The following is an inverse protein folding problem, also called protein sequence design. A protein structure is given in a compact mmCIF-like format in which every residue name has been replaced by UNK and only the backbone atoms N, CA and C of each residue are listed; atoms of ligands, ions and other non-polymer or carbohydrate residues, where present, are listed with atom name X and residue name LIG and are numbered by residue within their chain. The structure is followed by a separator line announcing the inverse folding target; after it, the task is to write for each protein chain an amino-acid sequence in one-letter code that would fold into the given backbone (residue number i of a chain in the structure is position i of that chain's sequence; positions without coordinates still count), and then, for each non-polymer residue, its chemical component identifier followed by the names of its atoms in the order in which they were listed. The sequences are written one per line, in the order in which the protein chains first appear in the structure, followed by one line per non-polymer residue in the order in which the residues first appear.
data_IF_235498327604
#
_entry.id   IF_235498327604
#
_cell.length_a   1.000
_cell.length_b   1.000
_cell.length_c   1.000
_cell.angle_alpha   90.00
_cell.angle_beta   90.00
_cell.angle_gamma   90.00
#
_symmetry.space_group_name_H-M   'P 1'
#
loop_
_entity.id
_entity.type
_entity.pdbx_description
1 polymer ?
#
# COMPACT_ATOMS: atom_id res chain seq x y z
N UNK A 1 -41.82 -19.16 36.99
CA UNK A 1 -42.19 -17.76 36.48
C UNK A 1 -41.67 -16.48 37.37
N UNK A 2 -40.78 -16.12 37.53
CA UNK A 2 -40.34 -15.20 36.54
C UNK A 2 -39.23 -14.57 36.42
N UNK A 3 -38.61 -14.38 35.13
CA UNK A 3 -37.83 -14.32 34.89
C UNK A 3 -37.41 -12.19 35.55
N UNK A 4 -36.54 -12.03 36.34
CA UNK A 4 -35.97 -10.82 36.64
C UNK A 4 -35.43 -10.13 35.47
N UNK A 5 -35.78 -8.96 34.59
CA UNK A 5 -35.43 -8.11 32.96
C UNK A 5 -34.15 -7.84 33.87
N UNK A 6 -32.70 -8.22 33.06
CA UNK A 6 -31.72 -7.61 33.06
C UNK A 6 -31.30 -6.54 32.67
N UNK A 7 -30.56 -5.55 33.11
CA UNK A 7 -29.75 -4.87 32.47
C UNK A 7 -30.87 -3.28 32.41
N UNK A 8 -30.99 -2.51 33.28
CA UNK A 8 -31.46 -1.32 33.11
C UNK A 8 -30.04 -0.35 32.34
N UNK A 9 -30.16 0.17 31.39
CA UNK A 9 -29.70 0.90 30.64
C UNK A 9 -29.27 2.56 31.81
N UNK A 10 -28.42 2.91 32.48
CA UNK A 10 -28.20 4.11 33.07
C UNK A 10 -28.78 5.17 32.28
N UNK A 11 -29.19 6.47 32.09
CA UNK A 11 -29.54 7.77 32.03
C UNK A 11 -28.54 8.05 30.90
N UNK A 12 -28.32 8.32 30.06
CA UNK A 12 -26.82 8.87 29.17
C UNK A 12 -27.43 10.29 29.70
N UNK A 13 -26.11 11.21 30.37
CA UNK A 13 -26.02 12.07 30.85
C UNK A 13 -25.55 13.09 29.12
N UNK A 14 -26.06 14.05 28.88
CA UNK A 14 -25.59 15.40 28.23
C UNK A 14 -23.78 15.77 28.36
N UNK A 15 -23.16 15.74 27.30
CA UNK A 15 -22.11 15.86 27.42
C UNK A 15 -22.38 17.55 26.92
N UNK A 16 -21.49 18.46 27.79
CA UNK A 16 -20.91 19.50 27.10
C UNK A 16 -20.59 19.96 25.35
N UNK A 17 -20.92 20.87 24.78
CA UNK A 17 -20.18 21.16 23.35
C UNK A 17 -18.55 21.09 23.40
N UNK A 18 -17.78 21.73 24.47
CA UNK A 18 -16.42 21.60 24.61
C UNK A 18 -15.99 20.18 25.33
N UNK A 19 -16.86 19.41 25.90
CA UNK A 19 -15.92 17.62 26.02
C UNK A 19 -16.47 16.97 24.33
N UNK A 20 -17.41 17.40 23.96
CA UNK A 20 -17.87 16.79 22.44
C UNK A 20 -16.52 16.93 21.65
N UNK A 21 -16.27 18.19 21.80
CA UNK A 21 -14.99 18.84 20.19
C UNK A 21 -13.60 18.24 21.39
N UNK A 22 -13.60 17.86 22.52
CA UNK A 22 -12.66 17.37 22.97
C UNK A 22 -12.09 15.76 22.89
N UNK A 23 -13.18 14.60 23.05
CA UNK A 23 -13.42 13.16 22.75
C UNK A 23 -12.88 13.20 21.35
N UNK A 24 -14.13 14.51 20.43
CA UNK A 24 -13.92 14.26 18.86
C UNK A 24 -12.32 14.16 18.97
N UNK A 25 -11.40 15.26 19.02
CA UNK A 25 -9.97 15.64 18.80
C UNK A 25 -9.31 14.19 19.14
N UNK A 26 -9.71 13.98 20.15
CA UNK A 26 -8.73 12.37 21.28
C UNK A 26 -9.35 11.57 19.67
N UNK A 27 -10.48 11.11 19.53
CA UNK A 27 -10.63 9.72 18.43
C UNK A 27 -10.14 10.33 16.90
N UNK A 28 -10.21 11.44 16.39
CA UNK A 28 -8.90 12.08 15.39
C UNK A 28 -7.74 11.66 15.52
N UNK A 29 -7.21 11.60 16.65
CA UNK A 29 -5.92 11.72 16.78
C UNK A 29 -5.54 10.13 16.85
N UNK A 30 -6.63 8.77 17.64
CA UNK A 30 -6.54 7.77 16.96
C UNK A 30 -6.52 7.14 15.60
N UNK A 31 -6.94 7.64 14.69
CA UNK A 31 -7.42 7.68 13.39
C UNK A 31 -5.65 7.76 12.45
N UNK A 32 -5.02 8.43 13.11
CA UNK A 32 -3.71 8.85 12.41
C UNK A 32 -2.52 7.86 12.94
N UNK A 33 -1.72 7.02 11.97
CA UNK A 33 -0.95 6.52 12.55
C UNK A 33 0.25 7.30 12.98
N UNK A 34 1.35 7.18 14.45
CA UNK A 34 2.33 7.95 14.44
C UNK A 34 3.10 8.18 13.58
N UNK A 35 3.77 7.69 12.69
CA UNK A 35 4.37 8.31 11.22
C UNK A 35 3.45 9.17 10.12
N UNK A 36 2.45 8.70 10.08
CA UNK A 36 1.38 9.79 9.41
C UNK A 36 1.33 11.07 9.69
N UNK A 37 1.47 10.88 11.61
CA UNK A 37 1.23 12.27 11.66
C UNK A 37 2.66 13.29 12.13
N UNK A 38 3.63 12.12 12.26
CA UNK A 38 5.14 13.13 11.75
C UNK A 38 4.63 13.73 10.41
N UNK A 39 4.52 13.22 9.52
CA UNK A 39 4.58 13.44 8.17
C UNK A 39 3.44 14.64 8.05
N UNK A 40 2.48 14.78 8.30
CA UNK A 40 1.28 15.74 8.28
C UNK A 40 1.78 17.27 9.13
N UNK A 41 2.43 16.80 10.45
CA UNK A 41 2.80 17.96 11.13
C UNK A 41 3.81 18.80 10.23
N UNK A 42 4.59 17.67 9.70
CA UNK A 42 5.92 18.52 8.79
C UNK A 42 5.35 19.27 7.49
N UNK A 43 4.39 18.75 7.02
CA UNK A 43 3.42 19.17 5.59
C UNK A 43 2.79 21.02 6.37
N UNK A 44 2.06 20.59 6.95
CA UNK A 44 1.76 21.84 7.76
C UNK A 44 2.62 22.69 8.27
N UNK A 45 3.98 22.55 8.92
CA UNK A 45 4.69 23.41 9.02
C UNK A 45 5.49 23.96 7.80
N UNK A 46 5.69 23.40 6.30
CA UNK A 46 5.66 23.95 5.59
C UNK A 46 4.72 24.79 4.79
N UNK A 47 3.54 24.69 5.30
CA UNK A 47 2.70 25.60 4.43
C UNK A 47 2.44 26.83 5.60
N UNK A 48 2.56 26.61 7.10
CA UNK A 48 2.66 27.38 7.51
C UNK A 48 3.62 28.52 7.49
N UNK A 49 4.89 28.08 7.33
CA UNK A 49 6.16 28.85 6.61
C UNK A 49 6.02 29.36 5.58
N UNK A 50 5.89 28.88 4.41
CA UNK A 50 5.00 30.01 3.48
C UNK A 50 3.69 31.03 3.76
N UNK A 51 2.58 30.79 4.46
CA UNK A 51 2.00 31.73 4.98
C UNK A 51 2.71 33.37 5.35
N UNK A 52 3.66 32.53 6.63
CA UNK A 52 4.50 34.27 7.32
C UNK A 52 5.42 34.49 6.13
N UNK A 53 5.87 33.92 5.16
CA UNK A 53 7.07 34.28 4.47
C UNK A 53 6.00 35.29 3.67
N UNK A 54 4.96 34.77 3.15
CA UNK A 54 4.41 35.75 1.92
C UNK A 54 3.21 36.93 2.62
N UNK A 55 3.34 36.75 3.97
CA UNK A 55 2.05 37.44 4.81
C UNK A 55 1.02 37.12 4.39
N UNK A 56 0.55 35.88 4.12
CA UNK A 56 -0.88 35.12 3.78
C UNK A 56 -1.55 34.69 5.56
N UNK A 57 -2.55 35.06 5.39
CA UNK A 57 -3.22 34.17 6.66
C UNK A 57 -3.21 32.46 6.76
N UNK A 58 -3.05 32.02 8.19
CA UNK A 58 -2.74 30.91 8.61
C UNK A 58 -4.48 30.08 7.82
N UNK A 59 -5.06 30.96 7.87
CA UNK A 59 -5.98 30.30 6.91
C UNK A 59 -6.28 29.82 5.64
N UNK A 60 -6.78 28.57 5.25
CA UNK A 60 -6.73 28.12 3.92
C UNK A 60 -7.64 28.72 2.92
N UNK A 61 -7.26 29.54 2.01
CA UNK A 61 -8.08 29.55 0.85
C UNK A 61 -7.85 28.65 -0.44
N UNK A 62 -8.69 28.75 -1.29
CA UNK A 62 -8.86 27.91 -2.99
C UNK A 62 -7.65 29.12 -3.47
N UNK A 63 -7.57 30.09 -3.11
CA UNK A 63 -6.35 30.95 -3.89
C UNK A 63 -4.98 30.57 -2.98
N UNK A 64 -5.12 30.87 -1.96
CA UNK A 64 -4.04 30.78 -0.75
C UNK A 64 -3.52 28.64 -1.16
N UNK A 65 -3.88 28.14 -1.03
CA UNK A 65 -3.61 26.75 -1.40
C UNK A 65 -3.21 26.73 -2.94
N UNK A 66 -4.09 27.31 -3.94
CA UNK A 66 -3.53 27.13 -5.25
C UNK A 66 -1.61 28.01 -5.37
N UNK A 67 -1.53 29.09 -4.50
CA UNK A 67 -0.56 29.30 -4.49
C UNK A 67 0.75 28.65 -3.80
N UNK A 68 0.10 28.26 -3.02
CA UNK A 68 1.23 26.85 -1.92
C UNK A 68 1.67 25.97 -3.24
N UNK A 69 0.29 25.74 -3.89
CA UNK A 69 1.03 24.45 -5.53
C UNK A 69 2.36 25.11 -6.03
N UNK A 70 2.07 26.03 -6.51
CA UNK A 70 3.23 26.90 -7.21
C UNK A 70 4.24 27.30 -6.33
N UNK A 71 4.42 27.41 -5.36
CA UNK A 71 5.18 27.56 -4.77
C UNK A 71 5.83 26.01 -4.29
N UNK A 72 5.59 25.15 -3.54
CA UNK A 72 5.50 23.75 -3.13
C UNK A 72 6.56 22.75 -3.99
N UNK A 73 6.08 22.69 -5.50
CA UNK A 73 6.45 22.38 -6.56
C UNK A 73 7.53 22.56 -6.89
N UNK A 74 8.38 23.80 -6.79
CA UNK A 74 9.56 23.98 -6.98
C UNK A 74 10.60 23.81 -5.95
N UNK A 75 10.15 23.10 -4.69
CA UNK A 75 11.11 22.45 -3.83
C UNK A 75 10.91 20.84 -3.26
N UNK A 76 9.88 20.31 -4.19
CA UNK A 76 9.56 19.16 -3.70
C UNK A 76 9.11 18.11 -5.25
N UNK A 77 8.78 17.21 -5.17
CA UNK A 77 8.59 16.40 -6.30
C UNK A 77 6.61 16.68 -6.77
N UNK A 78 6.65 16.99 -7.79
CA UNK A 78 5.53 17.25 -8.13
C UNK A 78 3.94 16.41 -7.85
N UNK A 79 4.50 15.07 -7.72
CA UNK A 79 3.53 13.88 -7.64
C UNK A 79 3.31 13.63 -5.74
N UNK A 80 3.99 14.63 -4.63
CA UNK A 80 4.13 14.92 -3.47
C UNK A 80 3.20 15.76 -3.22
N UNK A 81 3.02 16.40 -3.86
CA UNK A 81 2.20 17.65 -3.85
C UNK A 81 0.68 17.69 -2.97
N UNK A 82 -0.01 16.81 -4.12
CA UNK A 82 -1.21 16.35 -3.43
C UNK A 82 -1.57 15.68 -1.71
N UNK A 83 -0.30 15.32 -1.37
CA UNK A 83 -0.15 14.59 -0.17
C UNK A 83 0.08 15.43 1.03
N UNK A 84 0.75 16.70 0.23
CA UNK A 84 0.85 17.61 1.53
C UNK A 84 -0.14 18.76 1.38
N UNK A 85 -1.22 18.40 0.73
CA UNK A 85 -2.42 19.23 0.81
C UNK A 85 -3.14 18.53 1.51
N UNK A 86 -3.41 17.55 1.64
CA UNK A 86 -4.06 16.34 1.85
C UNK A 86 -3.71 16.42 3.95
N UNK A 87 -2.58 16.45 4.27
CA UNK A 87 -2.18 16.50 5.31
C UNK A 87 -2.82 17.99 6.06
N UNK A 88 -2.02 18.75 5.12
CA UNK A 88 -2.10 20.52 5.37
C UNK A 88 -3.73 20.38 5.68
N UNK A 89 -4.91 19.77 5.15
CA UNK A 89 -6.02 19.87 5.05
C UNK A 89 -7.12 18.93 6.55
N UNK A 90 -5.95 18.34 6.56
CA UNK A 90 -6.75 16.77 7.90
C UNK A 90 -6.14 18.00 9.13
N UNK A 91 -5.53 18.31 9.34
CA UNK A 91 -4.80 18.83 10.57
C UNK A 91 -5.03 20.14 10.76
N UNK A 92 -5.46 21.04 9.89
CA UNK A 92 -6.75 22.29 9.85
C UNK A 92 -7.83 21.64 9.82
N UNK A 93 -8.44 21.14 9.49
CA UNK A 93 -10.07 20.98 9.44
C UNK A 93 -10.92 20.94 11.02
N UNK A 94 -9.69 20.75 11.88
CA UNK A 94 -11.13 20.99 13.26
C UNK A 94 -11.17 22.27 13.55
N UNK A 95 -10.00 23.37 13.20
CA UNK A 95 -10.19 24.77 13.26
C UNK A 95 -10.56 26.01 11.82
N UNK A 96 -10.59 24.76 10.94
CA UNK A 96 -11.05 25.54 9.69
C UNK A 96 -12.03 24.66 8.83
N UNK A 97 -13.36 24.45 9.14
CA UNK A 97 -14.11 23.18 8.74
C UNK A 97 -14.35 23.51 7.22
N UNK A 98 -13.97 24.24 6.43
CA UNK A 98 -14.23 24.79 5.39
C UNK A 98 -12.86 24.17 4.51
N UNK A 99 -11.97 24.14 4.93
CA UNK A 99 -10.83 23.72 4.03
C UNK A 99 -10.89 22.72 2.94
N UNK A 100 -12.00 21.87 3.35
CA UNK A 100 -11.68 20.60 2.07
C UNK A 100 -12.74 21.34 1.33
N UNK A 101 -13.20 22.18 1.29
CA UNK A 101 -14.18 22.69 -0.03
C UNK A 101 -13.13 23.60 -0.40
N UNK A 102 -11.91 24.15 0.52
CA UNK A 102 -11.21 25.15 -0.45
C UNK A 102 -9.90 24.30 -1.40
N UNK A 103 -10.17 23.04 -0.69
CA UNK A 103 -9.18 22.20 -1.21
C UNK A 103 -9.69 21.76 -2.43
N UNK A 104 -10.69 21.56 -2.54
CA UNK A 104 -11.87 20.64 -3.70
C UNK A 104 -12.00 21.66 -4.72
N UNK A 105 -11.84 22.75 -4.68
CA UNK A 105 -12.04 23.76 -5.00
C UNK A 105 -10.96 23.74 -7.09
N UNK A 106 -11.93 23.84 -8.00
CA UNK A 106 -11.61 23.47 -9.22
C UNK A 106 -9.80 24.48 -9.66
N UNK A 107 -9.70 25.58 -8.98
CA UNK A 107 -8.69 26.14 -9.48
C UNK A 107 -7.20 25.04 -9.08
N UNK A 108 -7.41 25.04 -7.52
CA UNK A 108 -6.96 23.70 -7.20
C UNK A 108 -5.63 22.59 -7.92
N UNK A 109 -7.22 22.12 -8.18
CA UNK A 109 -7.13 20.78 -8.95
C UNK A 109 -6.79 21.28 -10.59
N UNK A 110 -6.60 22.51 -10.90
CA UNK A 110 -6.30 22.88 -12.46
C UNK A 110 -4.58 23.10 -11.94
N UNK A 111 -4.18 24.10 -11.15
CA UNK A 111 -3.10 24.19 -10.78
C UNK A 111 -2.30 23.16 -10.05
N UNK A 112 -2.94 22.06 -9.54
CA UNK A 112 -1.96 20.69 -9.58
C UNK A 112 -1.77 20.28 -11.22
N UNK A 113 -2.85 19.97 -11.32
CA UNK A 113 -2.52 19.12 -13.16
C UNK A 113 -1.60 20.22 -13.97
N UNK A 114 -1.85 21.23 -13.84
CA UNK A 114 -1.12 22.33 -14.59
C UNK A 114 0.77 21.92 -14.59
N UNK A 115 0.68 21.96 -13.21
CA UNK A 115 1.81 22.17 -12.64
C UNK A 115 2.76 20.81 -12.64
N UNK A 116 1.52 19.72 -12.75
CA UNK A 116 2.38 18.24 -13.02
C UNK A 116 2.96 18.57 -14.48
N UNK A 117 2.04 19.13 -15.60
CA UNK A 117 2.15 19.08 -16.78
C UNK A 117 3.47 19.61 -17.48
N UNK A 118 3.85 20.92 -16.59
CA UNK A 118 5.11 21.65 -17.08
C UNK A 118 6.02 21.37 -16.53
N UNK A 119 6.46 20.43 -15.59
CA UNK A 119 7.65 19.94 -15.01
C UNK A 119 7.96 18.36 -15.77
N UNK A 120 6.69 18.38 -16.41
CA UNK A 120 7.20 16.93 -17.08
C UNK A 120 6.34 15.70 -15.98
N UNK A 121 5.43 14.87 -16.46
CA UNK A 121 5.72 13.72 -15.84
C UNK A 121 6.98 12.71 -16.34
N UNK A 122 7.81 13.16 -15.21
CA UNK A 122 9.14 12.36 -15.89
C UNK A 122 8.88 10.62 -15.26
N UNK A 123 8.95 10.11 -16.73
CA UNK A 123 8.96 8.56 -16.19
C UNK A 123 8.83 7.99 -15.30
N UNK A 124 8.15 7.54 -14.62
CA UNK A 124 8.03 6.59 -13.39
C UNK A 124 9.01 5.86 -13.21
N UNK A 125 10.61 5.65 -12.80
CA UNK A 125 11.87 4.20 -13.13
C UNK A 125 11.19 3.80 -11.96
N UNK A 126 10.41 2.54 -12.08
CA UNK A 126 10.25 1.33 -11.28
C UNK A 126 11.13 0.97 -11.54
N UNK A 127 11.53 0.66 -10.20
CA UNK A 127 12.62 -0.29 -9.30
C UNK A 127 11.95 -1.61 -9.94
N UNK A 128 12.85 -2.39 -10.69
CA UNK A 128 12.35 -4.38 -10.96
C UNK A 128 12.51 -4.98 -9.70
N UNK A 129 11.23 -5.44 -10.09
CA UNK A 129 10.71 -6.66 -8.77
C UNK A 129 11.79 -7.40 -8.42
N UNK A 130 12.03 -7.55 -7.30
CA UNK A 130 13.21 -8.47 -6.76
C UNK A 130 12.17 -9.98 -6.98
N UNK A 131 13.73 -10.95 -8.10
CA UNK A 131 13.05 -12.39 -8.22
C UNK A 131 13.69 -13.14 -7.62
N UNK A 132 13.43 -14.69 -7.40
CA UNK A 132 14.05 -16.02 -6.76
C UNK A 132 15.26 -15.86 -6.82
N UNK A 133 16.19 -15.74 -8.07
CA UNK A 133 17.60 -15.52 -8.22
C UNK A 133 17.85 -15.07 -7.48
N UNK A 134 17.50 -13.59 -6.96
CA UNK A 134 18.09 -12.58 -7.01
C UNK A 134 18.67 -12.60 -5.45
N UNK A 135 17.70 -13.67 -4.92
CA UNK A 135 17.75 -13.86 -3.33
C UNK A 135 19.00 -15.54 -3.49
N UNK A 136 18.65 -16.37 -4.08
CA UNK A 136 19.64 -17.19 -4.40
C UNK A 136 21.39 -17.09 -4.46
N UNK A 137 21.60 -15.37 -5.16
CA UNK A 137 22.76 -14.99 -5.33
C UNK A 137 22.96 -14.30 -4.11
N UNK A 138 22.13 -13.81 -3.32
CA UNK A 138 22.30 -13.25 -2.19
C UNK A 138 23.14 -14.30 -1.44
N UNK A 139 22.61 -15.63 -0.90
CA UNK A 139 22.75 -16.52 -0.29
C UNK A 139 24.32 -17.37 -0.54
N UNK A 140 24.66 -17.10 -1.70
CA UNK A 140 26.04 -17.47 -2.71
C UNK A 140 27.13 -16.86 -2.52
N UNK A 141 27.01 -15.67 -1.61
CA UNK A 141 27.98 -14.20 -1.42
C UNK A 141 28.20 -14.53 0.44
N UNK A 142 27.31 -15.16 1.03
CA UNK A 142 27.63 -15.31 2.15
C UNK A 142 28.87 -15.83 2.87
N UNK A 143 29.83 -15.30 3.90
CA UNK A 143 30.71 -16.03 4.14
C UNK A 143 30.60 -16.97 5.12
N UNK A 144 31.08 -18.27 5.01
CA UNK A 144 31.45 -19.76 5.52
C UNK A 144 30.62 -19.01 7.09
N UNK A 145 31.12 -18.72 7.60
CA UNK A 145 30.61 -17.99 9.13
C UNK A 145 30.10 -16.78 9.06
N UNK A 146 28.43 -16.79 8.81
CA UNK A 146 27.99 -15.21 9.07
C UNK A 146 27.83 -15.02 10.28
N UNK A 147 28.17 -13.62 9.82
CA UNK A 147 27.87 -12.87 11.20
C UNK A 147 26.41 -12.77 11.84
N UNK A 148 25.80 -12.50 13.28
CA UNK A 148 24.48 -12.14 13.68
C UNK A 148 23.78 -11.53 12.40
N UNK A 149 24.04 -10.46 12.22
CA UNK A 149 23.60 -9.68 11.42
C UNK A 149 23.54 -10.03 9.70
N UNK A 150 24.36 -10.86 9.45
CA UNK A 150 24.09 -11.44 8.05
C UNK A 150 22.93 -12.45 7.54
N UNK A 151 22.97 -13.05 8.83
CA UNK A 151 21.86 -14.01 9.21
C UNK A 151 20.24 -13.37 9.82
N UNK A 152 20.46 -12.08 10.17
CA UNK A 152 19.40 -11.84 10.28
C UNK A 152 18.48 -10.72 9.35
N UNK A 153 19.86 -9.87 8.51
CA UNK A 153 19.31 -9.69 6.77
C UNK A 153 18.85 -10.81 5.93
N UNK A 154 19.28 -11.82 5.81
CA UNK A 154 18.76 -12.92 4.98
C UNK A 154 17.43 -13.06 5.58
N UNK A 155 17.47 -13.58 6.60
CA UNK A 155 15.93 -14.10 7.22
C UNK A 155 14.93 -13.05 7.02
N UNK A 156 15.03 -11.96 7.68
CA UNK A 156 14.46 -10.70 7.25
C UNK A 156 14.06 -10.70 5.21
N UNK A 157 14.65 -10.99 4.74
CA UNK A 157 14.56 -10.99 3.15
C UNK A 157 14.07 -12.20 2.75
N UNK A 158 13.93 -13.09 3.07
CA UNK A 158 13.18 -14.26 2.58
C UNK A 158 12.39 -14.38 3.62
N UNK A 159 11.79 -13.74 4.83
CA UNK A 159 10.66 -13.70 5.48
C UNK A 159 9.56 -12.78 4.83
N UNK A 160 10.25 -11.45 4.11
CA UNK A 160 9.44 -10.79 3.86
C UNK A 160 9.01 -10.84 1.94
N UNK A 161 9.90 -11.51 1.27
CA UNK A 161 9.48 -11.79 0.24
C UNK A 161 8.57 -13.24 0.21
N UNK A 162 8.62 -14.03 1.29
CA UNK A 162 8.26 -15.05 0.86
C UNK A 162 6.60 -14.77 1.70
N UNK A 163 6.58 -14.31 2.77
CA UNK A 163 5.63 -14.10 3.79
C UNK A 163 4.77 -12.78 3.03
N UNK A 164 5.00 -12.05 1.82
CA UNK A 164 4.24 -10.84 1.38
C UNK A 164 4.34 -9.46 2.72
N UNK A 165 5.48 -9.61 3.32
CA UNK A 165 5.68 -8.44 4.42
C UNK A 165 6.37 -7.24 3.62
N UNK A 166 6.15 -5.95 4.04
CA UNK A 166 6.43 -4.77 3.73
C UNK A 166 7.40 -4.30 4.78
N UNK A 167 8.17 -4.07 4.71
CA UNK A 167 9.70 -3.08 4.98
C UNK A 167 9.04 -2.92 6.83
N UNK A 168 8.06 -2.08 6.92
CA UNK A 168 7.60 -1.81 8.22
C UNK A 168 6.75 -2.77 9.12
N UNK A 169 6.47 -3.91 8.84
CA UNK A 169 6.43 -5.03 9.35
C UNK A 169 7.82 -6.02 9.92
N UNK A 170 8.62 -5.91 9.21
CA UNK A 170 10.25 -6.44 9.29
C UNK A 170 11.21 -5.52 10.46
N UNK A 171 11.10 -4.48 10.16
CA UNK A 171 11.85 -3.81 10.92
C UNK A 171 11.09 -2.40 11.74
N UNK A 172 11.67 -2.03 12.78
CA UNK A 172 11.17 -0.76 13.72
C UNK A 172 12.46 0.34 13.26
N UNK A 173 11.78 1.81 12.83
CA UNK A 173 12.13 2.90 12.31
C UNK A 173 13.44 3.48 13.51
N UNK A 174 14.21 3.95 13.03
CA UNK A 174 15.26 4.46 14.41
C UNK A 174 14.68 5.97 14.25
N UNK A 175 13.50 6.45 14.05
CA UNK A 175 12.96 7.58 14.69
C UNK A 175 11.81 7.81 15.33
N UNK A 176 12.15 7.71 16.48
CA UNK A 176 11.22 6.82 18.01
C UNK A 176 10.30 7.43 17.17
N UNK A 177 9.64 8.74 17.06
CA UNK A 177 8.38 9.30 16.91
C UNK A 177 7.63 8.66 16.08
N UNK A 178 8.27 7.56 14.77
CA UNK A 178 7.41 6.92 14.15
C UNK A 178 7.09 5.05 14.65
N UNK A 179 8.20 4.82 15.77
CA UNK A 179 8.01 3.57 16.27
C UNK A 179 6.64 3.29 17.22
N UNK A 180 5.77 2.29 16.44
CA UNK A 180 4.39 1.70 17.46
C UNK A 180 4.81 0.19 17.53
N UNK A 181 4.77 -0.35 18.79
CA UNK A 181 4.79 -1.41 19.49
C UNK A 181 3.76 -2.20 18.91
N UNK A 182 2.62 -2.08 18.20
CA UNK A 182 1.61 -2.56 17.55
C UNK A 182 2.33 -3.01 16.57
N UNK A 183 3.26 -2.66 15.94
CA UNK A 183 3.74 -3.56 14.86
C UNK A 183 4.40 -4.34 14.75
N UNK A 184 5.34 -4.36 16.20
CA UNK A 184 6.65 -5.70 15.92
C UNK A 184 6.05 -6.57 16.01
N UNK A 185 6.92 -7.50 15.62
CA UNK A 185 6.41 -9.04 15.48
C UNK A 185 6.74 -9.81 16.24
N UNK A 186 5.45 -10.51 17.06
CA UNK A 186 6.02 -10.71 18.41
C UNK A 186 6.64 -12.67 17.98
N UNK A 187 7.59 -12.51 18.65
CA UNK A 187 9.01 -13.31 18.53
C UNK A 187 8.60 -15.05 19.33
N UNK A 188 7.99 -14.55 20.58
CA UNK A 188 7.16 -15.90 21.21
C UNK A 188 5.93 -16.42 20.42
N UNK A 189 5.32 -16.04 19.55
CA UNK A 189 4.32 -16.89 18.50
C UNK A 189 5.18 -17.51 17.45
N UNK A 190 6.14 -17.39 17.34
CA UNK A 190 7.03 -18.49 16.16
C UNK A 190 6.78 -19.54 16.38
N UNK A 191 6.56 -20.41 15.43
CA UNK A 191 6.41 -21.94 15.68
C UNK A 191 6.93 -22.55 14.31
N UNK A 192 7.51 -23.29 14.88
CA UNK A 192 7.88 -24.23 13.17
C UNK A 192 7.48 -25.49 13.33
N UNK A 193 6.97 -25.59 11.94
CA UNK A 193 6.09 -26.78 11.45
C UNK A 193 6.51 -27.82 10.49
N UNK A 194 7.66 -28.50 11.25
CA UNK A 194 8.65 -29.06 10.43
C UNK A 194 9.87 -28.79 10.14
N UNK A 195 10.57 -29.28 9.41
CA UNK A 195 11.68 -28.19 8.83
C UNK A 195 11.91 -27.70 7.73
N UNK A 196 10.55 -27.12 6.87
CA UNK A 196 10.43 -26.68 5.92
C UNK A 196 9.46 -25.31 5.81
N UNK A 197 8.69 -25.14 7.72
CA UNK A 197 7.80 -23.87 7.81
C UNK A 197 7.93 -23.69 9.01
N UNK A 198 7.81 -22.04 9.11
CA UNK A 198 7.16 -21.03 10.28
C UNK A 198 6.27 -20.36 9.92
N UNK A 199 5.63 -20.25 11.12
CA UNK A 199 4.52 -19.03 10.84
C UNK A 199 5.43 -18.08 12.59
N UNK A 200 4.47 -17.43 12.22
CA UNK A 200 4.10 -15.88 13.41
C UNK A 200 3.05 -15.09 13.58
N UNK A 201 2.78 -14.15 14.65
CA UNK A 201 1.97 -13.34 14.62
C UNK A 201 2.35 -12.26 13.90
N UNK A 202 1.49 -11.40 13.52
CA UNK A 202 1.64 -10.01 12.86
C UNK A 202 0.39 -9.04 13.84
N UNK A 203 0.43 -8.87 15.69
CA UNK A 203 -0.37 -7.56 16.00
C UNK A 203 -1.25 -6.58 14.98
N UNK A 204 -0.61 -6.27 14.21
CA UNK A 204 -1.25 -5.11 13.45
C UNK A 204 -1.58 -4.93 11.59
N UNK A 205 -1.70 -5.11 11.26
CA UNK A 205 -2.06 -5.15 9.52
C UNK A 205 -2.19 -3.26 9.17
N UNK A 206 -1.32 -2.74 8.46
CA UNK A 206 -1.23 -1.81 7.77
C UNK A 206 -1.80 -1.72 6.36
N UNK A 207 -2.86 -1.86 5.73
CA UNK A 207 -2.95 -1.94 4.36
C UNK A 207 -2.66 -0.15 4.03
N UNK A 208 -1.75 -0.41 2.82
CA UNK A 208 -1.23 1.17 2.04
C UNK A 208 -0.31 2.03 2.94
N UNK A 209 0.39 1.77 2.54
CA UNK A 209 1.30 2.77 2.49
C UNK A 209 3.12 2.48 2.64
N UNK A 210 3.44 2.37 1.92
CA UNK A 210 4.72 2.50 1.54
C UNK A 210 6.09 1.02 1.82
N UNK A 211 6.70 0.26 1.10
CA UNK A 211 7.35 -0.97 1.14
C UNK A 211 6.44 -1.70 0.24
N UNK A 212 7.05 -2.17 -0.72
CA UNK A 212 6.45 -2.64 -1.75
C UNK A 212 7.17 -3.38 -2.61
N UNK A 213 8.77 -3.45 -2.53
CA UNK A 213 9.96 -4.33 -3.57
C UNK A 213 9.81 -5.99 -3.50
N UNK A 214 10.02 -6.38 -2.03
CA UNK A 214 9.43 -7.95 -1.83
C UNK A 214 8.05 -7.94 -1.62
N UNK A 215 7.18 -7.35 -1.37
CA UNK A 215 5.75 -8.05 -2.01
C UNK A 215 5.51 -7.89 -3.27
N UNK A 216 6.05 -7.00 -3.91
CA UNK A 216 5.95 -7.28 -5.49
C UNK A 216 6.64 -8.09 -6.51
N UNK A 217 7.68 -8.82 -5.48
CA UNK A 217 8.64 -9.79 -6.03
C UNK A 217 7.98 -10.84 -5.62
N UNK A 218 7.74 -11.00 -4.19
CA UNK A 218 7.07 -12.31 -3.81
C UNK A 218 5.56 -12.57 -4.86
N UNK A 219 4.64 -11.63 -4.66
CA UNK A 219 3.69 -11.41 -6.06
C UNK A 219 3.75 -11.90 -7.22
N UNK A 220 4.90 -11.27 -7.57
CA UNK A 220 5.19 -11.84 -9.27
C UNK A 220 5.64 -13.41 -9.41
N UNK A 221 6.60 -13.76 -8.13
CA UNK A 221 7.12 -15.48 -8.15
C UNK A 221 5.74 -16.27 -8.46
N UNK A 222 4.68 -15.78 -7.13
CA UNK A 222 4.05 -16.91 -6.83
C UNK A 222 2.94 -16.70 -8.22
N UNK A 223 2.60 -15.92 -8.85
CA UNK A 223 1.58 -15.90 -10.12
C UNK A 223 2.91 -16.48 -11.42
N UNK A 224 3.95 -16.31 -11.07
CA UNK A 224 5.08 -16.98 -12.33
C UNK A 224 4.39 -18.93 -11.90
N UNK A 225 4.44 -19.15 -10.59
CA UNK A 225 4.10 -20.38 -10.30
C UNK A 225 2.86 -20.78 -10.34
N UNK A 226 2.45 -20.21 -11.14
CA UNK A 226 0.43 -20.60 -11.45
C UNK A 226 -0.10 -20.75 -10.85
N UNK A 227 -0.09 -19.75 -9.06
CA UNK A 227 -0.71 -19.57 -7.66
C UNK A 227 -1.93 -18.79 -8.54
N UNK A 228 -3.25 -19.53 -7.79
CA UNK A 228 -4.80 -18.54 -8.23
C UNK A 228 -4.73 -17.61 -7.59
N UNK A 229 -5.38 -16.38 -8.40
CA UNK A 229 -5.46 -14.75 -8.06
C UNK A 229 -5.80 -14.95 -6.71
N UNK A 230 -7.37 -15.42 -6.25
CA UNK A 230 -8.07 -14.94 -5.12
C UNK A 230 -6.48 -15.76 -3.79
N UNK A 231 -5.57 -16.76 -4.13
CA UNK A 231 -5.07 -16.99 -3.21
C UNK A 231 -3.45 -16.27 -2.90
N UNK A 232 -3.12 -15.18 -4.26
CA UNK A 232 -2.49 -14.82 -4.35
C UNK A 232 -2.48 -12.99 -3.59
N UNK A 233 -4.23 -12.88 -3.44
CA UNK A 233 -4.61 -11.44 -2.78
C UNK A 233 -4.40 -11.35 -1.65
N UNK A 234 -5.16 -13.02 -1.34
CA UNK A 234 -5.31 -13.69 -0.05
C UNK A 234 -3.90 -13.44 1.45
N UNK A 235 -3.04 -14.30 0.37
CA UNK A 235 -1.53 -14.26 1.15
C UNK A 235 -1.21 -12.56 0.98
N UNK A 236 -1.12 -11.71 0.21
CA UNK A 236 -0.96 -10.70 0.32
C UNK A 236 -1.84 -9.83 1.17
N UNK A 237 -2.99 -10.46 1.73
CA UNK A 237 -3.84 -9.62 2.09
C UNK A 237 -4.49 -8.32 1.59
N UNK A 238 -4.76 -7.94 0.50
CA UNK A 238 -4.71 -7.09 -0.35
C UNK A 238 -6.28 -7.20 -0.08
N UNK A 239 -6.99 -5.63 -0.25
CA UNK A 239 -8.66 -5.54 -0.14
C UNK A 239 -8.94 -5.43 -1.36
N UNK A 240 -8.04 -4.68 -2.08
CA UNK A 240 -8.84 -4.64 -3.90
C UNK A 240 -7.50 -5.02 -4.58
N UNK A 241 -8.10 -5.15 -6.32
CA UNK A 241 -7.03 -5.62 -7.20
C UNK A 241 -6.11 -4.35 -7.77
N UNK A 242 -5.77 -4.05 -6.95
CA UNK A 242 -4.60 -2.81 -7.08
C UNK A 242 -2.92 -3.36 -6.78
N UNK A 243 -3.20 -4.50 -6.21
CA UNK A 243 -1.86 -5.45 -6.29
C UNK A 243 -1.72 -6.13 -7.64
N UNK A 244 -2.38 -6.06 -8.63
CA UNK A 244 -2.33 -6.44 -9.82
C UNK A 244 -1.04 -5.88 -10.54
N UNK A 245 -1.20 -3.86 -10.34
CA UNK A 245 0.22 -3.46 -10.84
C UNK A 245 1.26 -4.11 -10.38
N UNK A 246 1.25 -4.97 -9.06
CA UNK A 246 2.73 -5.77 -8.81
C UNK A 246 3.45 -6.52 -9.80
N UNK A 247 2.79 -7.19 -10.38
CA UNK A 247 3.03 -8.39 -11.29
C UNK A 247 3.56 -7.72 -12.23
N UNK A 248 5.02 -7.62 -12.20
CA UNK A 248 5.94 -6.57 -13.55
C UNK A 248 6.30 -7.89 -14.41
N UNK A 249 5.38 -8.10 -15.07
CA UNK A 249 5.98 -9.23 -16.19
C UNK A 249 4.54 -8.85 -17.33
N UNK A 250 4.90 -9.04 -18.27
CA UNK A 250 4.09 -8.34 -19.60
C UNK A 250 2.45 -8.77 -19.78
N UNK A 251 1.89 -7.61 -19.74
CA UNK A 251 0.37 -8.19 -19.68
C UNK A 251 -0.32 -9.70 -20.05
N UNK A 252 0.46 -9.99 -21.47
CA UNK A 252 -0.26 -10.79 -21.75
C UNK A 252 0.35 -12.12 -21.82
N UNK A 253 1.74 -12.40 -21.05
CA UNK A 253 1.96 -13.50 -20.09
C UNK A 253 1.54 -13.65 -19.03
N UNK A 254 1.34 -12.44 -18.68
CA UNK A 254 0.31 -12.62 -16.70
C UNK A 254 -0.74 -12.79 -17.58
N UNK A 255 -1.80 -12.68 -18.43
CA UNK A 255 -3.25 -13.32 -18.83
C UNK A 255 -2.89 -14.80 -19.29
N UNK A 256 -1.74 -15.30 -19.58
CA UNK A 256 -1.55 -16.99 -20.08
C UNK A 256 -1.42 -17.12 -18.57
N UNK A 257 -0.40 -17.16 -17.97
CA UNK A 257 -0.29 -17.47 -16.43
C UNK A 257 -1.17 -17.66 -15.29
N UNK A 258 -1.92 -16.55 -15.48
CA UNK A 258 -3.14 -16.59 -13.99
C UNK A 258 -4.63 -17.07 -14.95
N UNK A 259 -4.72 -17.19 -16.31
CA UNK A 259 -5.91 -17.98 -16.72
C UNK A 259 -5.95 -19.15 -17.04
N UNK A 260 -4.66 -19.95 -17.65
CA UNK A 260 -4.39 -21.24 -18.06
C UNK A 260 -4.56 -21.44 -19.17
N UNK A 261 -5.01 -20.21 -20.21
CA UNK A 261 -5.26 -20.32 -21.53
C UNK A 261 -4.62 -19.62 -22.58
N UNK A 262 -3.44 -20.13 -22.99
CA UNK A 262 -2.47 -19.74 -24.39
C UNK A 262 -3.73 -19.31 -25.33
N UNK A 263 -3.44 -17.97 -25.33
CA UNK A 263 -4.32 -17.11 -26.18
C UNK A 263 -4.38 -17.73 -27.19
N UNK A 264 -3.65 -18.63 -28.32
CA UNK A 264 -3.20 -19.12 -29.26
C UNK A 264 -4.29 -20.65 -29.90
N UNK A 265 -4.53 -21.31 -28.79
CA UNK A 265 -5.16 -22.27 -28.91
C UNK A 265 -6.38 -22.27 -29.44
N UNK A 266 -7.01 -22.16 -30.62
CA UNK A 266 -7.45 -22.70 -31.37
C UNK A 266 -7.14 -23.67 -32.74
N UNK A 267 -7.46 -24.46 -32.48
CA UNK A 267 -7.12 -25.81 -33.86
C UNK A 267 -7.88 -27.01 -33.01
N UNK A 268 -9.32 -27.03 -33.37
CA UNK A 268 -10.39 -28.23 -33.12
C UNK A 268 -9.36 -29.54 -33.71
N UNK A 269 -9.19 -30.60 -32.87
CA UNK A 269 -8.54 -31.59 -33.15
C UNK A 269 -9.95 -32.62 -34.07
N UNK A 270 -9.26 -32.58 -35.18
CA UNK A 270 -9.90 -33.32 -36.39
C UNK A 270 -9.53 -34.82 -35.93
N UNK A 271 -10.55 -35.34 -35.25
CA UNK A 271 -10.16 -37.37 -34.84
C UNK A 271 -11.22 -38.33 -35.68
N UNK A 272 -10.60 -38.73 -36.91
CA UNK A 272 -10.94 -40.16 -37.59
C UNK A 272 -12.47 -40.26 -37.94
N UNK A 273 -12.49 -40.85 -39.11
CA UNK A 273 -13.43 -41.75 -39.65
C UNK A 273 -12.88 -42.21 -41.01
N UNK A 274 -11.82 -43.28 -41.09
CA UNK A 274 -11.60 -44.50 -42.40
C UNK A 274 -13.03 -44.98 -42.63
N UNK A 275 -13.31 -45.03 -43.68
CA UNK A 275 -13.81 -46.30 -44.30
C UNK A 275 -15.12 -46.15 -45.17
N UNK A 276 -15.03 -46.55 -45.99
CA UNK A 276 -16.08 -47.00 -47.38
C UNK A 276 -15.85 -46.76 -48.67
N UNK A 277 -15.02 -47.11 -49.48
CA UNK A 277 -15.16 -47.66 -50.80
C UNK A 277 -16.46 -48.37 -51.14
N UNK A 278 -17.10 -47.67 -52.12
CA UNK A 278 -17.79 -48.86 -52.98
C UNK A 278 -17.41 -48.54 -54.60
N UNK A 279 -16.59 -49.70 -55.56
CA UNK A 279 -16.49 -49.93 -56.66
C UNK A 279 -17.93 -49.76 -57.32
N UNK A 280 -18.42 -49.10 -58.92
CA UNK A 280 -18.98 -49.60 -59.85
C UNK A 280 -19.23 -48.60 -60.74
N UNK A 281 -18.60 -48.40 -61.97
CA UNK A 281 -18.88 -48.62 -63.30
C UNK A 281 -20.16 -47.67 -64.07
N UNK A 282 -19.56 -47.38 -64.87
CA UNK A 282 -20.29 -46.62 -66.16
C UNK A 282 -20.95 -45.50 -66.47
N UNK A 283 -20.43 -44.59 -67.48
CA UNK A 283 -20.03 -44.80 -68.96
C UNK A 283 -18.96 -43.54 -69.28
#
# INVERSE_FOLDING_TARGET
MIHNPTGARQPRTAWSPDHLKHERAVALSHVLEASTSVTYTSQLQSYLSFCKMHSFSAKPTSDTLSFFVVYIVHHIKPSSVGCYLSGICNLLEPYYPDVRIAHSAPIVHHTLAGMEKLWGALPMHRKRAQEHDDLMMIISHLPPCPSHDELLFVTMLFTGFHGLLRLGELTIPDAIAKCTRRKLTLRHTLSFEGDTRFSFTLPFHKADLAGHSLRSGGATALALASVPENVIQGLGRWSSDTWRIYIQKHPVLLQALLHGNSAFQTLPSSSTALSSLPISNRE
#
